data_IF_693476951869
#
_entry.id   IF_693476951869
#
_cell.length_a   1.000
_cell.length_b   1.000
_cell.length_c   1.000
_cell.angle_alpha   90.00
_cell.angle_beta   90.00
_cell.angle_gamma   90.00
#
_symmetry.space_group_name_H-M   'P 1'
#
loop_
_entity.id
_entity.type
_entity.pdbx_description
1 polymer ?
#
# COMPACT_ATOMS: atom_id res chain seq x y z
N UNK A 1 -13.76 -25.00 -2.15
CA UNK A 1 -15.36 -25.01 -1.23
C UNK A 1 -16.37 -23.80 -1.84
N UNK A 2 -17.54 -24.69 -1.61
CA UNK A 2 -18.67 -23.22 -2.28
C UNK A 2 -18.65 -22.85 -0.83
N UNK A 3 -19.15 -21.42 -0.74
CA UNK A 3 -20.11 -20.39 0.00
C UNK A 3 -21.05 -19.99 -0.12
N UNK A 4 -22.35 -20.02 0.95
CA UNK A 4 -23.62 -19.67 0.84
C UNK A 4 -24.52 -18.81 1.72
N UNK A 5 -25.20 -18.46 1.36
CA UNK A 5 -26.34 -17.24 2.00
C UNK A 5 -27.52 -16.93 1.76
N UNK A 6 -28.68 -17.65 2.78
CA UNK A 6 -30.19 -16.92 2.17
C UNK A 6 -30.90 -16.16 2.70
N UNK A 7 -31.23 -15.51 1.76
CA UNK A 7 -31.92 -13.70 2.08
C UNK A 7 -33.54 -14.44 1.70
N UNK A 8 -34.24 -13.99 2.33
CA UNK A 8 -36.05 -14.31 2.35
C UNK A 8 -36.23 -15.36 1.02
N UNK A 9 -35.34 -16.78 1.43
CA UNK A 9 -36.00 -18.14 0.99
C UNK A 9 -35.07 -17.90 -0.21
N UNK A 10 -34.61 -17.53 -1.12
CA UNK A 10 -33.37 -17.44 -1.66
C UNK A 10 -32.08 -17.76 -1.43
N UNK A 11 -31.25 -18.78 -1.81
CA UNK A 11 -29.42 -19.44 -1.12
C UNK A 11 -28.98 -18.92 -2.82
N UNK A 12 -28.20 -17.49 -2.25
CA UNK A 12 -26.66 -17.36 -3.14
C UNK A 12 -25.59 -18.67 -2.68
N UNK A 13 -24.88 -19.01 -3.97
CA UNK A 13 -24.03 -19.42 -3.56
C UNK A 13 -22.62 -18.81 -4.29
N UNK A 14 -21.97 -18.82 -3.83
CA UNK A 14 -20.18 -18.48 -4.34
C UNK A 14 -19.20 -19.56 -4.35
N UNK A 15 -18.92 -19.83 -5.45
CA UNK A 15 -17.68 -20.76 -5.81
C UNK A 15 -16.38 -20.37 -5.75
N UNK A 16 -15.67 -20.78 -4.36
CA UNK A 16 -14.23 -20.45 -4.21
C UNK A 16 -14.43 -18.86 -3.38
N UNK A 17 -13.05 -18.75 -2.73
CA UNK A 17 -12.88 -17.46 -1.74
C UNK A 17 -13.02 -16.16 -2.38
N UNK A 18 -11.98 -16.56 -4.08
CA UNK A 18 -11.82 -14.97 -4.60
C UNK A 18 -13.69 -14.83 -5.00
N UNK A 19 -14.23 -15.61 -5.23
CA UNK A 19 -15.57 -14.89 -6.03
C UNK A 19 -16.29 -14.67 -4.78
N UNK A 20 -16.48 -15.09 -3.77
CA UNK A 20 -17.19 -14.53 -2.17
C UNK A 20 -16.63 -13.73 -2.03
N UNK A 21 -15.12 -12.81 -2.28
CA UNK A 21 -14.37 -11.69 -1.84
C UNK A 21 -15.14 -10.74 -2.56
N UNK A 22 -14.58 -10.82 -4.11
CA UNK A 22 -15.14 -10.00 -5.04
C UNK A 22 -16.95 -9.42 -5.13
N UNK A 23 -17.40 -11.05 -5.12
CA UNK A 23 -19.17 -10.43 -4.44
C UNK A 23 -19.22 -9.26 -3.75
N UNK A 24 -18.77 -9.51 -2.84
CA UNK A 24 -18.44 -8.44 -1.42
C UNK A 24 -18.06 -7.31 -1.38
N UNK A 25 -17.04 -7.18 -2.32
CA UNK A 25 -16.70 -5.20 -2.14
C UNK A 25 -17.84 -4.30 -3.14
N UNK A 26 -17.99 -3.37 -2.60
CA UNK A 26 -19.22 -2.50 -2.87
C UNK A 26 -18.33 -1.95 -4.88
N UNK A 27 -19.53 -1.44 -5.33
CA UNK A 27 -19.65 -1.66 -6.54
C UNK A 27 -18.13 -0.35 -7.31
N UNK A 28 -17.68 -1.45 -7.93
CA UNK A 28 -16.16 -0.19 -8.96
C UNK A 28 -16.05 -1.02 -10.10
N UNK A 29 -15.52 0.16 -10.99
CA UNK A 29 -15.94 0.04 -12.18
C UNK A 29 -14.73 -1.02 -12.91
N UNK A 30 -13.63 -1.38 -12.05
CA UNK A 30 -12.81 -2.56 -12.57
C UNK A 30 -13.15 -3.44 -12.47
N UNK A 31 -13.64 -4.03 -11.06
CA UNK A 31 -14.51 -5.47 -11.02
C UNK A 31 -15.39 -5.43 -12.02
N UNK A 32 -16.54 -4.70 -12.37
CA UNK A 32 -17.11 -4.73 -13.51
C UNK A 32 -16.60 -5.17 -14.84
N UNK A 33 -15.70 -4.42 -15.06
CA UNK A 33 -15.18 -4.73 -16.31
C UNK A 33 -14.37 -6.24 -16.20
N UNK A 34 -13.90 -6.39 -15.39
CA UNK A 34 -13.20 -8.08 -15.19
C UNK A 34 -14.41 -8.97 -15.06
N UNK A 35 -15.65 -8.59 -14.85
CA UNK A 35 -17.22 -9.35 -14.89
C UNK A 35 -17.01 -10.46 -13.61
N UNK A 36 -16.28 -9.97 -12.34
CA UNK A 36 -16.44 -10.20 -11.09
C UNK A 36 -17.45 -9.68 -10.22
N UNK A 37 -17.31 -8.30 -10.43
CA UNK A 37 -18.28 -7.77 -9.34
C UNK A 37 -20.05 -8.52 -9.20
N UNK A 38 -20.20 -7.94 -8.43
CA UNK A 38 -21.92 -8.27 -7.92
C UNK A 38 -22.93 -8.35 -9.11
N UNK A 39 -24.10 -8.81 -9.57
CA UNK A 39 -24.68 -8.55 -10.19
C UNK A 39 -25.91 -7.43 -9.93
N UNK A 40 -26.00 -7.44 -8.78
CA UNK A 40 -26.84 -6.57 -8.06
C UNK A 40 -26.82 -6.69 -6.57
N UNK A 41 -27.92 -5.64 -5.89
CA UNK A 41 -27.41 -5.08 -4.61
C UNK A 41 -27.39 -6.66 -3.37
N UNK A 42 -28.89 -7.22 -4.01
CA UNK A 42 -28.77 -8.41 -3.06
C UNK A 42 -27.98 -9.22 -2.88
N UNK A 43 -27.39 -9.68 -4.09
CA UNK A 43 -25.92 -10.75 -4.40
C UNK A 43 -25.20 -10.35 -3.39
N UNK A 44 -24.61 -8.93 -3.70
CA UNK A 44 -23.40 -8.36 -2.69
C UNK A 44 -23.92 -8.30 -1.31
N UNK A 45 -25.36 -8.40 -0.89
CA UNK A 45 -25.18 -8.15 0.48
C UNK A 45 -25.34 -9.70 0.90
N UNK A 46 -25.81 -10.74 0.18
CA UNK A 46 -25.43 -11.66 0.42
C UNK A 46 -24.59 -12.63 0.21
N UNK A 47 -23.62 -11.60 -0.54
CA UNK A 47 -21.67 -12.42 -0.29
C UNK A 47 -21.01 -11.25 1.05
N UNK A 48 -21.36 -10.46 1.41
CA UNK A 48 -20.90 -9.93 2.26
C UNK A 48 -21.76 -10.49 3.84
N UNK A 49 -22.52 -11.15 3.73
CA UNK A 49 -23.05 -11.66 4.86
C UNK A 49 -22.36 -13.19 4.81
N UNK A 50 -21.93 -13.92 4.09
CA UNK A 50 -21.58 -15.34 3.66
C UNK A 50 -20.08 -14.96 4.63
N UNK A 51 -19.78 -13.64 3.54
CA UNK A 51 -17.96 -13.44 4.34
C UNK A 51 -18.09 -13.14 5.35
N UNK A 52 -18.85 -12.26 6.27
CA UNK A 52 -18.87 -11.81 7.45
C UNK A 52 -18.63 -13.44 8.68
N UNK A 53 -19.46 -14.69 8.20
CA UNK A 53 -19.47 -15.64 9.22
C UNK A 53 -18.48 -16.58 8.79
N UNK A 54 -17.79 -16.24 8.06
CA UNK A 54 -16.02 -16.84 7.57
C UNK A 54 -14.99 -16.78 8.70
N UNK A 55 -15.11 -17.82 8.96
CA UNK A 55 -13.37 -17.72 10.08
C UNK A 55 -12.66 -17.20 9.69
N UNK A 56 -11.33 -15.96 10.53
CA UNK A 56 -10.29 -15.70 9.99
C UNK A 56 -8.84 -16.86 9.47
N UNK A 57 -9.02 -17.94 10.10
CA UNK A 57 -8.34 -18.82 9.85
C UNK A 57 -8.51 -19.38 8.44
N UNK A 58 -9.40 -19.22 7.73
CA UNK A 58 -9.60 -19.81 6.26
C UNK A 58 -8.59 -19.01 5.39
N UNK A 59 -8.21 -17.43 6.01
CA UNK A 59 -7.09 -16.99 4.72
C UNK A 59 -6.13 -17.62 4.48
N UNK A 60 -5.58 -18.26 6.00
CA UNK A 60 -4.44 -18.92 5.95
C UNK A 60 -3.80 -20.37 5.32
N UNK A 61 -5.33 -21.02 5.01
CA UNK A 61 -5.32 -21.97 4.25
C UNK A 61 -5.98 -21.96 2.69
N UNK A 62 -6.96 -21.23 2.58
CA UNK A 62 -7.13 -21.05 1.01
C UNK A 62 -7.05 -19.48 0.51
N UNK A 63 -5.70 -19.99 -0.19
CA UNK A 63 -5.04 -18.54 -0.52
C UNK A 63 -5.83 -17.99 -2.23
N UNK A 64 -6.07 -16.57 -2.07
CA UNK A 64 -6.15 -15.75 -3.33
C UNK A 64 -5.88 -16.30 -3.93
N UNK A 65 -4.59 -16.14 -4.35
CA UNK A 65 -3.57 -16.68 -5.19
C UNK A 65 -2.55 -18.23 -4.64
N UNK A 66 -2.09 -19.15 -5.62
CA UNK A 66 -1.59 -20.31 -4.79
C UNK A 66 -0.17 -19.69 -5.02
N UNK A 67 -0.01 -20.27 -3.67
CA UNK A 67 1.44 -20.33 -2.75
C UNK A 67 2.73 -20.32 -3.81
N UNK A 68 2.49 -21.22 -4.57
CA UNK A 68 3.62 -21.72 -5.83
C UNK A 68 3.78 -21.09 -7.08
N UNK A 69 2.53 -20.61 -6.89
CA UNK A 69 2.53 -19.44 -8.42
C UNK A 69 2.83 -18.08 -7.81
N UNK A 70 2.92 -17.55 -6.93
CA UNK A 70 3.00 -15.98 -6.53
C UNK A 70 4.01 -15.74 -5.35
N UNK A 71 4.72 -14.56 -5.24
CA UNK A 71 6.14 -14.33 -4.80
C UNK A 71 5.19 -13.69 -3.35
N UNK A 72 4.16 -12.75 -3.79
CA UNK A 72 3.70 -12.03 -2.73
C UNK A 72 2.79 -12.72 -1.78
N UNK A 73 1.96 -13.67 -2.32
CA UNK A 73 1.26 -14.69 -1.56
C UNK A 73 2.48 -15.00 -0.47
N UNK A 74 3.48 -15.71 -0.91
CA UNK A 74 4.49 -16.38 -0.41
C UNK A 74 5.04 -15.65 0.88
N UNK A 75 5.62 -14.24 0.21
CA UNK A 75 6.03 -13.21 1.21
C UNK A 75 4.63 -13.15 2.17
N UNK A 76 3.23 -12.88 2.13
CA UNK A 76 2.48 -13.06 3.11
C UNK A 76 2.11 -14.24 4.20
N UNK A 77 2.10 -15.26 4.00
CA UNK A 77 2.39 -16.44 4.25
C UNK A 77 3.82 -16.88 5.32
N UNK A 78 4.72 -16.56 4.71
CA UNK A 78 6.04 -17.31 5.42
C UNK A 78 6.43 -15.80 6.47
N UNK A 79 5.88 -14.72 6.58
CA UNK A 79 5.91 -13.58 7.46
C UNK A 79 4.56 -13.63 8.40
N UNK A 80 3.73 -14.00 8.32
CA UNK A 80 2.35 -14.58 9.09
C UNK A 80 2.47 -15.23 10.77
N UNK A 81 2.68 -14.23 11.66
CA UNK A 81 3.06 -14.49 13.16
C UNK A 81 1.71 -15.05 13.86
N UNK A 82 1.60 -16.68 14.10
CA UNK A 82 1.12 -17.39 14.64
C UNK A 82 0.72 -16.26 16.16
N UNK A 83 1.53 -16.08 16.71
CA UNK A 83 0.85 -15.54 18.31
C UNK A 83 0.53 -14.54 18.28
N UNK A 84 0.91 -13.25 17.19
CA UNK A 84 0.36 -12.50 16.98
C UNK A 84 -0.92 -12.15 17.04
N UNK A 85 -1.52 -13.08 16.07
CA UNK A 85 -2.74 -13.59 15.60
C UNK A 85 -3.76 -14.89 16.19
N UNK A 86 -3.24 -15.06 17.48
CA UNK A 86 -4.02 -15.78 18.63
C UNK A 86 -4.78 -15.33 19.15
N UNK A 87 -5.22 -14.16 19.06
CA UNK A 87 -6.38 -13.11 20.06
C UNK A 87 -7.44 -13.42 19.40
N UNK A 88 -6.95 -13.25 18.04
CA UNK A 88 -8.76 -13.20 17.26
C UNK A 88 -8.85 -14.13 16.36
N UNK A 89 -8.18 -15.33 16.70
CA UNK A 89 -7.82 -16.54 15.41
C UNK A 89 -9.66 -17.51 15.51
N UNK A 90 -9.93 -16.97 16.72
CA UNK A 90 -11.13 -17.96 16.31
C UNK A 90 -12.29 -16.93 16.37
N UNK A 91 -12.09 -15.58 16.27
CA UNK A 91 -13.24 -14.79 15.11
C UNK A 91 -13.46 -15.05 13.64
N UNK A 92 -14.65 -14.54 13.12
CA UNK A 92 -15.03 -14.59 12.13
C UNK A 92 -14.91 -13.29 11.40
N UNK A 93 -14.83 -13.01 10.30
CA UNK A 93 -14.40 -11.48 9.35
C UNK A 93 -15.14 -10.88 10.07
N UNK A 94 -16.80 -10.89 10.49
CA UNK A 94 -17.61 -10.12 11.23
C UNK A 94 -17.34 -9.98 12.72
N UNK A 95 -16.56 -10.90 13.26
CA UNK A 95 -16.31 -10.43 14.93
C UNK A 95 -15.46 -10.32 14.69
N UNK A 96 -14.24 -10.19 13.53
CA UNK A 96 -13.08 -9.22 13.99
C UNK A 96 -13.76 -7.87 13.64
N UNK A 97 -14.57 -7.42 12.49
CA UNK A 97 -15.27 -6.47 12.49
C UNK A 97 -15.50 -5.33 13.79
N UNK A 98 -16.29 -6.28 14.44
CA UNK A 98 -16.59 -6.00 16.03
C UNK A 98 -16.07 -6.08 16.81
N UNK A 99 -14.25 -6.74 16.80
CA UNK A 99 -13.29 -6.30 17.95
C UNK A 99 -12.47 -5.22 17.40
N UNK A 100 -12.57 -5.29 15.82
CA UNK A 100 -12.16 -3.41 15.75
C UNK A 100 -12.48 -2.38 16.11
N UNK A 101 -13.77 -2.18 16.09
CA UNK A 101 -14.36 -1.12 16.65
C UNK A 101 -14.98 -1.09 17.94
N UNK A 102 -14.67 -2.06 18.54
CA UNK A 102 -14.55 -1.92 20.31
C UNK A 102 -13.54 -1.06 20.74
N UNK A 103 -13.88 -0.44 22.41
CA UNK A 103 -13.28 0.77 22.89
C UNK A 103 -11.87 -0.11 23.19
N UNK A 104 -12.01 -1.61 23.37
CA UNK A 104 -11.07 -2.05 24.15
C UNK A 104 -10.04 -2.55 23.13
N UNK A 105 -10.11 -2.30 21.86
CA UNK A 105 -9.14 -2.61 20.77
C UNK A 105 -8.76 -0.92 20.89
N UNK A 106 -6.83 -0.73 21.45
CA UNK A 106 -6.34 0.00 21.23
C UNK A 106 -5.08 0.49 20.04
N UNK A 107 -4.59 1.53 19.92
CA UNK A 107 -3.67 1.32 18.97
C UNK A 107 -2.44 0.40 19.07
N UNK A 108 -2.29 0.22 20.52
CA UNK A 108 -0.93 -0.86 21.51
C UNK A 108 -1.30 -2.18 20.65
N UNK A 109 -2.91 -2.70 20.64
CA UNK A 109 -3.36 -3.72 20.50
C UNK A 109 -3.38 -4.20 19.17
N UNK A 110 -3.62 -3.15 18.22
CA UNK A 110 -3.21 -3.41 17.05
C UNK A 110 -2.37 -3.22 16.65
N UNK A 111 -1.44 -2.52 16.70
CA UNK A 111 0.37 -3.03 16.50
C UNK A 111 0.98 -4.05 16.94
N UNK A 112 0.19 -4.71 17.98
CA UNK A 112 0.75 -6.10 18.67
C UNK A 112 0.33 -7.28 17.36
N UNK A 113 -0.92 -7.07 16.40
CA UNK A 113 -2.03 -8.10 16.18
C UNK A 113 -1.12 -7.69 14.59
N UNK A 114 -0.92 -6.74 14.12
CA UNK A 114 -0.75 -6.54 13.02
C UNK A 114 0.12 -7.52 12.18
N UNK A 115 1.32 -8.03 12.88
CA UNK A 115 1.89 -9.65 12.47
C UNK A 115 1.37 -10.71 12.01
N UNK A 116 0.14 -10.78 12.77
CA UNK A 116 -0.61 -12.40 13.02
C UNK A 116 -1.91 -11.61 11.54
N UNK A 117 -2.12 -10.60 10.88
CA UNK A 117 -3.13 -10.05 9.87
C UNK A 117 -2.09 -10.32 8.31
N UNK A 118 -3.35 -11.43 7.77
CA UNK A 118 -2.88 -11.37 6.32
C UNK A 118 -3.82 -9.90 5.55
N UNK A 119 -3.16 -9.66 4.33
CA UNK A 119 -4.02 -8.69 3.49
C UNK A 119 -5.69 -9.16 3.19
N UNK A 120 -5.66 -10.65 2.97
CA UNK A 120 -7.16 -11.17 2.34
C UNK A 120 -8.08 -10.64 3.88
N UNK A 121 -7.68 -11.27 5.30
CA UNK A 121 -8.55 -10.84 6.12
C UNK A 121 -8.86 -9.06 6.41
N UNK A 122 -7.80 -8.43 6.12
CA UNK A 122 -8.14 -7.21 6.46
C UNK A 122 -8.83 -6.29 5.15
N UNK A 123 -8.99 -6.81 3.68
CA UNK A 123 -9.61 -6.97 2.59
C UNK A 123 -11.11 -7.13 3.25
N UNK A 124 -10.87 -8.30 3.67
CA UNK A 124 -12.40 -9.05 3.98
C UNK A 124 -13.07 -7.92 4.92
N UNK A 125 -12.91 -7.50 6.02
CA UNK A 125 -13.32 -6.95 6.86
C UNK A 125 -13.67 -5.47 6.88
N UNK A 126 -12.68 -4.90 5.55
CA UNK A 126 -12.98 -3.39 5.06
C UNK A 126 -14.26 -3.83 3.99
N UNK A 127 -14.67 -4.61 3.63
CA UNK A 127 -16.12 -4.89 2.23
C UNK A 127 -17.23 -5.16 3.44
N UNK A 128 -17.44 -5.39 4.72
CA UNK A 128 -18.42 -5.01 5.18
C UNK A 128 -18.35 -4.28 6.09
N UNK A 129 -17.37 -3.38 6.20
CA UNK A 129 -17.42 -1.80 6.81
C UNK A 129 -18.21 -0.83 6.35
N UNK A 130 -19.10 0.12 7.10
CA UNK A 130 -19.19 1.02 6.82
C UNK A 130 -18.17 2.50 6.31
N UNK A 131 -18.57 3.57 5.69
CA UNK A 131 -17.24 4.40 6.18
C UNK A 131 -17.01 4.98 7.03
N UNK A 132 -17.90 4.91 8.50
CA UNK A 132 -17.95 5.48 9.43
C UNK A 132 -16.95 4.21 9.88
N UNK A 133 -17.11 3.35 10.31
CA UNK A 133 -16.11 1.96 10.33
C UNK A 133 -15.13 2.01 9.97
N UNK A 134 -14.44 2.60 9.05
CA UNK A 134 -13.36 2.41 7.94
C UNK A 134 -12.41 3.92 8.83
N UNK A 135 -13.39 5.25 9.05
CA UNK A 135 -12.59 5.69 10.04
C UNK A 135 -12.62 5.66 11.12
N UNK A 136 -13.07 5.24 11.67
CA UNK A 136 -12.94 4.64 13.04
C UNK A 136 -11.80 3.42 13.42
N UNK A 137 -11.72 2.76 12.57
CA UNK A 137 -10.69 1.63 12.61
C UNK A 137 -9.66 2.58 12.37
N UNK A 138 -10.07 3.27 11.20
CA UNK A 138 -8.06 4.00 10.68
C UNK A 138 -7.78 5.03 11.93
N UNK A 139 -8.54 5.60 12.33
CA UNK A 139 -8.07 6.58 13.60
C UNK A 139 -7.57 5.71 14.99
N UNK A 140 -7.76 4.65 14.96
CA UNK A 140 -7.02 3.81 15.77
C UNK A 140 -5.85 3.32 15.32
N UNK A 141 -5.45 3.01 14.01
CA UNK A 141 -4.10 2.59 13.44
C UNK A 141 -3.21 3.49 13.86
N UNK A 142 -2.04 3.86 14.28
CA UNK A 142 -1.10 4.63 14.43
C UNK A 142 -0.23 4.26 14.14
N UNK A 143 0.56 4.62 12.79
CA UNK A 143 1.80 4.16 11.77
C UNK A 143 2.95 5.30 12.20
N UNK A 144 4.05 5.34 12.65
CA UNK A 144 4.79 6.02 13.01
C UNK A 144 6.08 5.70 11.72
N UNK A 145 6.59 6.52 11.14
CA UNK A 145 7.94 6.54 10.24
C UNK A 145 8.66 8.09 10.34
N UNK A 146 9.85 7.45 10.10
CA UNK A 146 11.34 8.19 10.98
C UNK A 146 12.26 8.00 9.75
N UNK A 147 12.82 9.42 9.17
CA UNK A 147 13.61 9.60 8.22
C UNK A 147 14.88 10.94 8.83
N UNK A 148 14.14 11.69 8.09
CA UNK A 148 14.63 13.03 8.65
C UNK A 148 14.07 13.97 9.62
N UNK A 149 12.74 13.37 9.41
CA UNK A 149 11.76 14.25 10.70
C UNK A 149 10.78 12.56 10.71
N UNK A 150 9.51 12.39 11.56
CA UNK A 150 8.95 12.24 12.07
C UNK A 150 7.66 12.18 11.38
N UNK A 151 6.58 11.42 10.47
CA UNK A 151 5.86 11.19 9.73
C UNK A 151 4.54 10.52 10.68
N UNK A 152 3.45 10.53 10.90
CA UNK A 152 2.38 9.66 11.50
C UNK A 152 1.63 10.52 12.90
N UNK A 153 2.57 11.13 13.79
CA UNK A 153 2.02 11.17 15.03
C UNK A 153 0.23 12.10 14.98
N UNK A 154 -0.14 11.87 16.49
CA UNK A 154 -1.16 12.20 16.30
C UNK A 154 -1.70 13.80 16.34
N UNK A 155 -2.48 14.70 15.55
CA UNK A 155 -3.11 16.21 15.37
C UNK A 155 -1.95 16.02 14.50
N UNK A 156 -0.89 15.73 13.78
CA UNK A 156 -0.52 16.25 12.59
C UNK A 156 -1.02 15.59 10.92
N UNK A 157 -0.83 16.72 10.26
CA UNK A 157 -1.06 16.31 8.80
C UNK A 157 0.04 16.47 7.88
N UNK A 158 0.93 15.94 7.18
CA UNK A 158 2.25 15.84 6.35
C UNK A 158 1.24 16.14 4.64
N UNK A 159 2.05 16.64 4.51
CA UNK A 159 1.99 16.95 2.66
C UNK A 159 3.33 16.64 2.08
N UNK A 160 2.77 16.17 0.62
CA UNK A 160 3.86 15.63 -0.86
C UNK A 160 3.84 16.79 -1.21
N UNK A 161 5.18 17.69 -0.99
CA UNK A 161 5.12 19.17 -2.66
C UNK A 161 5.61 17.91 -3.63
N UNK A 162 5.00 18.41 -4.93
CA UNK A 162 5.24 17.65 -6.30
C UNK A 162 5.66 18.69 -7.10
N UNK A 163 6.39 19.64 -7.08
CA UNK A 163 6.69 21.04 -7.95
C UNK A 163 7.28 19.61 -9.67
N UNK A 164 6.47 19.09 -10.40
CA UNK A 164 6.73 18.53 -11.46
C UNK A 164 6.70 19.93 -12.59
N UNK A 165 7.29 19.64 -13.68
CA UNK A 165 7.27 20.41 -14.97
C UNK A 165 7.56 19.47 -16.39
N UNK A 166 6.50 20.12 -17.21
CA UNK A 166 6.50 19.22 -18.58
C UNK A 166 7.58 18.67 -18.90
N UNK A 167 8.75 19.66 -18.85
CA UNK A 167 9.90 19.27 -19.48
C UNK A 167 11.29 19.38 -18.55
N UNK A 168 10.95 18.99 -17.48
CA UNK A 168 11.61 18.93 -16.31
C UNK A 168 12.50 20.33 -15.76
N UNK A 169 12.31 21.79 -16.07
CA UNK A 169 12.84 23.12 -16.04
C UNK A 169 13.60 23.28 -15.04
N UNK A 170 14.71 22.96 -14.53
CA UNK A 170 15.11 23.46 -13.33
C UNK A 170 14.08 25.04 -12.36
N UNK A 171 14.08 26.06 -13.09
CA UNK A 171 13.85 27.06 -12.61
C UNK A 171 12.23 27.07 -12.47
N UNK A 172 11.22 26.40 -13.42
CA UNK A 172 10.13 25.87 -13.39
C UNK A 172 9.89 25.28 -11.83
N UNK A 173 10.43 23.87 -11.76
CA UNK A 173 10.60 23.24 -10.67
C UNK A 173 10.89 23.78 -9.70
N UNK A 174 11.97 24.86 -9.17
CA UNK A 174 12.28 25.65 -7.95
C UNK A 174 11.45 26.66 -7.77
N UNK A 175 10.58 26.93 -8.66
CA UNK A 175 9.89 28.05 -8.19
C UNK A 175 8.49 27.44 -7.73
N UNK A 176 7.79 26.50 -7.93
CA UNK A 176 7.01 25.82 -7.14
C UNK A 176 7.53 25.09 -6.11
N UNK A 177 8.88 24.74 -5.78
CA UNK A 177 9.15 24.39 -4.69
C UNK A 177 9.04 25.72 -3.97
N UNK A 178 9.66 26.57 -3.85
CA UNK A 178 9.55 28.05 -2.93
C UNK A 178 7.72 28.13 -2.93
N UNK A 179 7.15 27.94 -3.81
CA UNK A 179 5.58 28.62 -3.54
C UNK A 179 4.73 27.16 -2.55
N UNK A 180 5.51 26.01 -3.06
CA UNK A 180 4.58 25.04 -2.17
C UNK A 180 5.64 25.09 -0.61
N UNK A 181 6.34 25.53 -0.49
CA UNK A 181 7.11 25.80 0.75
C UNK A 181 7.05 27.37 1.73
N UNK A 182 6.02 27.86 1.17
CA UNK A 182 5.63 28.98 1.50
C UNK A 182 4.02 28.68 2.29
N UNK A 183 3.44 27.79 1.91
CA UNK A 183 2.13 26.92 2.23
C UNK A 183 2.53 26.17 3.38
N UNK A 184 3.62 25.90 3.99
CA UNK A 184 4.37 24.59 4.43
C UNK A 184 3.76 23.40 3.88
N UNK A 185 3.98 23.38 2.91
CA UNK A 185 4.15 22.28 2.21
C UNK A 185 5.29 21.13 1.85
N UNK A 186 5.61 20.01 1.85
CA UNK A 186 6.54 19.29 1.69
C UNK A 186 7.66 18.72 2.86
N UNK A 187 6.52 18.48 4.05
CA UNK A 187 7.16 17.89 5.28
C UNK A 187 7.54 16.45 5.02
N UNK A 188 6.27 15.77 3.87
CA UNK A 188 5.99 14.60 4.22
C UNK A 188 7.30 14.13 2.99
N UNK A 189 7.56 14.87 1.84
CA UNK A 189 8.75 14.62 1.04
C UNK A 189 8.24 15.73 -0.13
N UNK A 190 9.48 16.37 -0.26
CA UNK A 190 9.57 16.95 -1.84
C UNK A 190 10.08 16.66 -3.08
N UNK A 191 9.34 15.97 -3.93
CA UNK A 191 9.16 14.68 -4.56
C UNK A 191 8.87 15.17 -5.98
N UNK A 192 9.77 14.55 -6.70
CA UNK A 192 9.53 15.02 -8.34
C UNK A 192 9.31 13.58 -9.24
N UNK A 193 8.17 14.05 -10.25
CA UNK A 193 7.82 13.15 -11.42
C UNK A 193 8.55 13.35 -12.52
N UNK A 194 9.63 12.95 -12.65
CA UNK A 194 10.35 13.46 -13.76
C UNK A 194 10.05 13.48 -15.16
N UNK A 195 9.69 14.21 -16.38
CA UNK A 195 9.46 13.76 -17.68
C UNK A 195 10.02 12.95 -18.34
N UNK A 196 11.35 12.45 -18.00
CA UNK A 196 12.28 11.86 -18.33
C UNK A 196 13.47 10.87 -17.40
N UNK A 197 13.43 9.67 -17.82
CA UNK A 197 14.34 8.66 -17.16
C UNK A 197 15.77 8.60 -17.16
N UNK A 198 16.17 9.64 -17.67
CA UNK A 198 17.47 9.44 -18.27
C UNK A 198 18.15 9.93 -16.48
N UNK A 199 19.38 8.83 -16.07
CA UNK A 199 20.37 8.91 -15.00
C UNK A 199 20.42 10.48 -14.92
N UNK A 200 21.45 10.85 -16.19
CA UNK A 200 21.49 12.23 -15.83
C UNK A 200 20.67 13.29 -15.80
N UNK A 201 19.47 13.34 -16.15
CA UNK A 201 18.61 14.50 -15.66
C UNK A 201 17.87 14.16 -13.92
N UNK A 202 17.79 12.96 -13.90
CA UNK A 202 17.43 12.71 -12.81
C UNK A 202 18.60 12.59 -11.34
N UNK A 203 20.24 12.74 -12.26
CA UNK A 203 21.18 13.44 -11.03
C UNK A 203 20.94 14.71 -11.00
N UNK A 204 20.45 15.41 -12.00
CA UNK A 204 20.69 16.87 -11.85
C UNK A 204 19.62 16.94 -11.02
N UNK A 205 18.41 16.65 -10.84
CA UNK A 205 17.35 17.32 -9.75
C UNK A 205 17.78 16.55 -9.11
N UNK A 206 18.11 15.58 -8.30
CA UNK A 206 18.11 15.07 -7.26
C UNK A 206 19.61 15.81 -6.35
N UNK A 207 20.20 16.18 -7.04
CA UNK A 207 21.48 17.28 -6.86
C UNK A 207 20.84 18.66 -6.33
N UNK A 208 19.96 19.51 -7.32
CA UNK A 208 19.13 20.34 -6.83
C UNK A 208 18.32 20.11 -5.88
N UNK A 209 17.41 19.16 -5.60
CA UNK A 209 16.41 19.08 -4.03
C UNK A 209 17.47 19.24 -2.84
N UNK A 210 19.31 18.17 -3.23
CA UNK A 210 19.54 18.24 -2.26
C UNK A 210 20.46 19.70 -1.60
N UNK A 211 20.65 20.26 -2.78
CA UNK A 211 21.24 21.84 -2.32
C UNK A 211 20.00 22.66 -1.61
N UNK A 212 18.98 22.38 -1.95
CA UNK A 212 17.95 23.27 -1.47
C UNK A 212 17.82 22.83 0.24
N UNK A 213 17.51 21.77 0.17
CA UNK A 213 17.28 21.45 1.45
C UNK A 213 18.30 21.65 2.63
N UNK A 214 19.66 21.48 1.83
CA UNK A 214 20.65 21.36 2.97
C UNK A 214 21.19 23.03 2.88
N UNK A 215 20.99 23.80 1.53
CA UNK A 215 21.19 25.53 2.18
C UNK A 215 19.98 25.98 3.11
N UNK A 216 19.01 25.78 3.32
CA UNK A 216 17.76 26.22 4.06
C UNK A 216 17.34 25.39 4.70
N UNK A 217 18.13 24.31 5.44
CA UNK A 217 18.21 23.72 6.62
C UNK A 217 16.67 23.15 6.52
N UNK A 218 16.61 22.54 5.76
CA UNK A 218 14.21 22.31 5.50
C UNK A 218 14.56 20.79 6.44
N UNK A 219 13.68 20.89 7.46
CA UNK A 219 13.97 19.35 7.93
C UNK A 219 12.41 18.51 6.89
N UNK A 220 13.48 17.93 6.40
CA UNK A 220 12.26 17.00 5.14
C UNK A 220 13.36 16.48 4.11
N UNK A 221 12.83 14.72 3.49
CA UNK A 221 13.53 14.04 2.86
C UNK A 221 12.98 14.72 1.17
N UNK A 222 14.09 14.62 -0.08
CA UNK A 222 14.24 14.43 -1.31
C UNK A 222 13.53 13.20 -2.13
N UNK A 223 12.72 13.46 -3.23
CA UNK A 223 12.39 12.40 -4.00
C UNK A 223 12.96 12.24 -5.49
N UNK A 224 12.92 12.07 -6.45
CA UNK A 224 12.69 11.63 -7.74
C UNK A 224 11.85 9.87 -7.97
N UNK A 225 11.01 10.45 -8.23
CA UNK A 225 9.64 9.28 -8.87
C UNK A 225 10.20 8.89 -9.85
N UNK A 226 11.14 7.75 -9.79
CA UNK A 226 11.92 6.58 -10.89
C UNK A 226 11.96 5.58 -10.67
N UNK A 227 12.10 4.76 -11.36
CA UNK A 227 12.70 3.63 -11.42
C UNK A 227 13.48 3.09 -10.44
N UNK A 228 13.04 2.00 -9.37
CA UNK A 228 14.26 1.28 -8.42
C UNK A 228 15.32 1.65 -8.75
N UNK A 229 15.56 1.10 -10.03
CA UNK A 229 17.27 0.51 -10.74
C UNK A 229 17.72 1.60 -11.30
N UNK A 230 17.31 2.73 -11.37
CA UNK A 230 17.54 4.30 -11.82
C UNK A 230 17.96 4.76 -10.72
N UNK A 231 17.29 4.87 -9.63
CA UNK A 231 17.77 5.09 -8.07
C UNK A 231 19.14 4.13 -7.64
N UNK A 232 19.23 2.86 -8.02
CA UNK A 232 20.22 2.36 -7.40
C UNK A 232 21.55 2.92 -8.58
N UNK A 233 21.24 2.78 -9.60
CA UNK A 233 22.21 3.00 -10.66
C UNK A 233 23.08 4.49 -10.27
N UNK A 234 22.15 5.63 -9.86
CA UNK A 234 22.20 6.92 -9.42
C UNK A 234 23.05 7.24 -8.12
N UNK A 235 22.75 6.14 -7.01
CA UNK A 235 23.33 6.01 -5.89
C UNK A 235 24.69 5.38 -5.89
N UNK A 236 25.05 4.49 -7.08
CA UNK A 236 26.19 3.71 -7.62
C UNK A 236 27.60 4.88 -7.95
N UNK A 237 26.65 6.17 -8.59
CA UNK A 237 27.32 7.18 -9.37
C UNK A 237 27.80 8.57 -8.03
N UNK A 238 27.32 8.19 -7.24
CA UNK A 238 27.56 8.87 -5.87
C UNK A 238 25.97 9.89 -5.87
N UNK A 239 24.77 10.03 -6.30
CA UNK A 239 24.08 10.94 -6.26
C UNK A 239 23.29 10.72 -4.37
N UNK A 240 23.00 11.88 -4.03
CA UNK A 240 22.07 11.89 -2.78
C UNK A 240 21.01 11.88 -2.73
N UNK A 241 20.03 10.52 -2.71
CA UNK A 241 19.28 9.79 -2.80
C UNK A 241 18.85 9.86 -1.27
N UNK A 242 17.63 10.59 -0.62
CA UNK A 242 16.88 10.33 0.52
C UNK A 242 16.23 9.00 0.59
N UNK A 243 14.95 9.28 -0.32
CA UNK A 243 13.98 8.18 -0.87
C UNK A 243 14.58 7.32 -1.96
N UNK A 244 14.00 5.91 -1.63
CA UNK A 244 13.64 5.49 -3.30
C UNK A 244 12.74 5.09 -3.47
N UNK A 245 12.11 5.58 -4.56
CA UNK A 245 10.82 5.38 -5.03
C UNK A 245 10.52 4.10 -5.62
N UNK A 246 9.71 3.73 -5.84
CA UNK A 246 8.68 2.66 -6.64
C UNK A 246 7.08 2.19 -6.64
N UNK A 247 6.42 2.17 -7.88
CA UNK A 247 5.24 1.37 -7.75
C UNK A 247 4.71 -0.21 -8.03
N UNK A 248 4.52 -0.49 -6.84
CA UNK A 248 4.39 -1.92 -6.21
C UNK A 248 2.96 -2.18 -6.73
N UNK A 249 2.22 -3.49 -7.22
CA UNK A 249 1.27 -4.14 -6.93
C UNK A 249 1.22 -5.34 -5.87
N UNK A 250 -0.21 -6.10 -6.16
CA UNK A 250 -0.57 -7.26 -5.05
C UNK A 250 0.00 -8.35 -5.52
N UNK A 251 0.76 -8.63 -6.90
CA UNK A 251 0.28 -9.71 -7.56
C UNK A 251 1.88 -9.54 -7.97
N UNK A 252 2.83 -10.74 -8.01
CA UNK A 252 3.98 -11.16 -8.58
C UNK A 252 4.06 -10.79 -9.96
N UNK A 253 3.14 -11.23 -10.88
CA UNK A 253 2.83 -10.74 -12.40
C UNK A 253 2.71 -9.36 -12.31
N UNK A 254 2.18 -8.55 -11.45
CA UNK A 254 1.89 -6.98 -11.80
C UNK A 254 3.28 -6.75 -11.29
N UNK A 255 4.11 -6.64 -10.41
CA UNK A 255 5.07 -6.34 -10.23
C UNK A 255 6.44 -6.47 -11.28
N UNK A 256 6.33 -7.88 -11.10
CA UNK A 256 7.28 -8.38 -13.34
C UNK A 256 6.49 -7.43 -14.22
N UNK A 257 5.29 -6.65 -14.20
CA UNK A 257 4.91 -5.74 -15.22
C UNK A 257 5.52 -4.45 -15.24
N UNK A 258 5.98 -4.34 -14.02
CA UNK A 258 6.68 -3.11 -13.63
C UNK A 258 7.93 -3.20 -13.77
N UNK A 259 8.78 -4.50 -14.14
CA UNK A 259 10.18 -4.46 -14.19
C UNK A 259 10.72 -4.85 -13.14
N UNK A 260 9.77 -5.52 -11.41
CA UNK A 260 10.34 -5.40 -10.44
C UNK A 260 10.19 -6.63 -9.30
N UNK A 261 10.92 -6.80 -8.47
CA UNK A 261 10.62 -8.25 -8.07
C UNK A 261 10.93 -7.64 -6.33
N UNK A 262 10.66 -8.56 -5.11
CA UNK A 262 11.07 -8.32 -3.85
C UNK A 262 12.49 -8.45 -3.80
N UNK A 263 12.88 -8.77 -4.31
CA UNK A 263 14.88 -8.96 -4.71
C UNK A 263 15.29 -7.46 -5.12
N UNK A 264 14.69 -6.91 -5.49
CA UNK A 264 14.93 -5.75 -6.59
C UNK A 264 14.81 -4.41 -5.81
N UNK A 265 13.36 -4.39 -4.64
CA UNK A 265 12.96 -3.83 -3.84
C UNK A 265 13.85 -3.60 -2.55
N UNK A 266 14.48 -5.24 -2.11
CA UNK A 266 15.60 -4.78 -1.30
C UNK A 266 16.77 -4.60 -1.54
N UNK A 267 17.43 -4.75 -3.08
CA UNK A 267 18.21 -4.12 -3.26
C UNK A 267 18.48 -2.93 -3.19
N UNK A 268 17.33 -1.78 -3.37
CA UNK A 268 16.81 -0.56 -3.29
C UNK A 268 17.04 -0.16 -1.99
N UNK A 269 15.80 -0.97 -1.11
CA UNK A 269 16.51 -0.13 0.61
C UNK A 269 18.10 -0.30 0.90
N UNK A 270 18.42 -1.81 0.47
CA UNK A 270 20.06 -1.43 0.89
C UNK A 270 20.89 -0.59 0.38
N UNK A 271 20.55 -0.08 -0.88
CA UNK A 271 21.57 0.99 -1.30
C UNK A 271 21.04 2.42 -1.15
N UNK A 272 19.97 2.73 -0.73
CA UNK A 272 19.52 3.71 0.12
C UNK A 272 19.88 3.91 1.35
N UNK A 273 20.39 2.90 2.20
CA UNK A 273 20.32 2.50 3.94
C UNK A 273 21.87 2.54 3.41
N UNK A 274 22.76 2.45 2.70
CA UNK A 274 24.40 2.25 2.48
C UNK A 274 24.71 3.97 2.49
N UNK A 275 24.05 4.56 2.23
CA UNK A 275 24.05 6.18 2.56
C UNK A 275 23.92 6.90 3.10
N UNK A 276 23.32 6.03 4.79
CA UNK A 276 23.26 6.78 5.83
C UNK A 276 22.76 8.25 6.00
N UNK A 277 21.88 8.46 5.35
CA UNK A 277 21.64 9.97 5.13
C UNK A 277 20.05 10.80 6.22
N UNK A 278 19.50 8.97 6.70
CA UNK A 278 18.29 9.50 7.75
C UNK A 278 19.12 10.59 8.85
N UNK A 279 18.48 11.12 9.67
CA UNK A 279 18.91 12.21 10.80
C UNK A 279 18.08 11.38 11.68
N UNK A 280 16.93 11.31 12.01
CA UNK A 280 16.14 10.79 12.83
C UNK A 280 15.75 9.14 12.83
N UNK A 281 15.78 8.44 11.70
CA UNK A 281 15.44 7.60 11.54
C UNK A 281 15.97 6.56 10.01
N UNK A 282 15.48 5.37 9.82
CA UNK A 282 16.46 4.83 8.71
C UNK A 282 14.64 3.84 7.70
N UNK A 283 13.33 5.14 7.33
CA UNK A 283 12.31 4.20 6.21
C UNK A 283 12.85 5.21 5.18
N UNK A 284 13.79 4.87 4.39
CA UNK A 284 14.16 5.10 3.19
C UNK A 284 13.15 4.95 1.81
N UNK A 285 12.42 4.06 1.76
CA UNK A 285 11.40 3.24 1.37
C UNK A 285 10.16 4.22 0.95
N UNK A 286 9.36 4.81 -0.63
CA UNK A 286 8.39 5.38 -0.65
C UNK A 286 7.59 4.32 -1.82
N UNK A 287 6.44 3.87 -1.72
CA UNK A 287 5.82 3.28 -2.67
C UNK A 287 4.58 3.79 -2.70
N UNK A 288 3.87 3.69 -4.05
CA UNK A 288 2.81 3.99 -5.18
C UNK A 288 2.06 2.60 -5.47
N UNK A 289 0.50 2.84 -4.65
CA UNK A 289 0.33 1.43 -4.84
C UNK A 289 -1.68 2.16 -5.30
N UNK A 290 -2.23 1.36 -6.04
CA UNK A 290 -3.46 1.51 -6.88
C UNK A 290 -4.03 -0.01 -7.72
N UNK A 291 -5.55 0.32 -6.85
CA UNK A 291 -6.40 -0.81 -7.49
C UNK A 291 -6.65 -1.43 -8.79
N UNK A 292 -6.50 -0.37 -9.73
CA UNK A 292 -6.19 -0.87 -10.89
C UNK A 292 -5.14 -1.53 -11.66
N UNK A 293 -4.19 -1.58 -10.74
CA UNK A 293 -2.94 -1.99 -11.32
C UNK A 293 -2.68 -3.59 -12.09
N UNK A 294 -2.77 -4.14 -10.93
CA UNK A 294 -2.80 -5.62 -11.46
C UNK A 294 -4.23 -6.21 -13.00
N UNK A 295 -5.25 -5.39 -12.90
CA UNK A 295 -6.31 -5.40 -13.62
C UNK A 295 -5.83 -4.91 -15.09
N UNK A 296 -5.12 -3.67 -15.42
CA UNK A 296 -4.26 -3.60 -16.40
C UNK A 296 -3.32 -4.06 -16.71
N UNK A 297 -2.44 -4.85 -15.86
CA UNK A 297 -1.30 -5.50 -15.87
C UNK A 297 -2.04 -7.14 -16.65
N UNK A 298 -2.84 -7.63 -16.96
CA UNK A 298 -3.72 -8.74 -16.63
C UNK A 298 -3.26 -9.88 -15.65
N UNK A 299 -3.14 -9.13 -14.41
CA UNK A 299 -2.53 -10.11 -13.47
C UNK A 299 -2.98 -9.79 -12.29
N UNK A 300 -4.41 -9.87 -12.50
CA UNK A 300 -5.54 -9.98 -11.43
C UNK A 300 -5.95 -10.90 -10.96
N UNK A 301 -5.91 -12.11 -11.77
CA UNK A 301 -6.11 -13.78 -11.35
C UNK A 301 -7.48 -13.90 -11.03
N UNK A 302 -8.51 -13.13 -11.56
CA UNK A 302 -9.86 -13.00 -11.24
C UNK A 302 -10.44 -12.58 -9.54
N UNK A 303 -9.11 -12.06 -9.04
CA UNK A 303 -9.30 -11.42 -7.89
C UNK A 303 -9.68 -9.57 -7.99
N UNK A 304 -10.63 -9.43 -6.88
CA UNK A 304 -10.97 -8.20 -6.97
C UNK A 304 -9.55 -6.97 -6.60
N UNK A 305 -10.07 -5.69 -7.21
CA UNK A 305 -9.16 -4.29 -7.04
C UNK A 305 -8.80 -4.13 -5.77
N UNK A 306 -9.86 -4.40 -4.63
CA UNK A 306 -9.87 -4.41 -3.31
C UNK A 306 -8.82 -5.48 -2.44
N UNK A 307 -9.26 -6.12 -3.18
CA UNK A 307 -7.95 -7.52 -2.07
C UNK A 307 -6.59 -7.83 -2.95
N UNK A 308 -6.57 -7.13 -3.96
CA UNK A 308 -5.40 -6.93 -4.57
C UNK A 308 -4.46 -5.34 -4.21
N UNK A 309 -4.76 -4.90 -3.65
CA UNK A 309 -4.65 -3.42 -3.37
C UNK A 309 -3.96 -3.51 -1.48
N UNK A 310 -5.24 -4.09 -1.09
CA UNK A 310 -4.69 -4.71 0.68
C UNK A 310 -3.12 -5.69 0.33
N UNK A 311 -2.86 -6.81 -0.82
CA UNK A 311 -2.08 -7.21 -0.72
C UNK A 311 -0.59 -6.63 -1.28
N UNK A 312 -0.82 -5.36 -2.05
CA UNK A 312 0.40 -4.17 -2.15
C UNK A 312 0.70 -3.97 -1.02
N UNK A 313 0.31 -3.74 -0.27
CA UNK A 313 0.10 -2.97 1.55
C UNK A 313 1.25 -3.70 1.95
N UNK A 314 0.67 -5.74 1.56
CA UNK A 314 2.15 -6.28 2.15
C UNK A 314 3.31 -6.07 2.25
N UNK A 315 3.42 -6.03 0.45
CA UNK A 315 5.10 -5.94 -0.29
C UNK A 315 5.28 -4.50 0.17
N UNK A 316 4.73 -3.67 0.20
CA UNK A 316 5.26 -2.40 1.35
C UNK A 316 5.63 -2.58 2.46
N UNK A 317 5.19 -3.33 3.53
CA UNK A 317 5.16 -3.33 5.12
C UNK A 317 6.21 -4.13 5.13
N UNK A 318 6.76 -5.36 4.21
CA UNK A 318 8.08 -5.80 4.44
C UNK A 318 9.35 -5.31 4.41
N UNK A 319 9.17 -3.78 3.79
CA UNK A 319 10.59 -2.61 3.75
C UNK A 319 10.36 -1.47 4.12
N UNK A 320 9.49 -2.05 5.19
CA UNK A 320 9.45 -0.59 6.34
C UNK A 320 9.60 0.79 5.73
N UNK A 321 9.14 1.07 4.79
CA UNK A 321 8.78 2.74 3.97
C UNK A 321 8.42 3.58 4.78
N UNK A 322 8.83 4.59 4.60
CA UNK A 322 8.55 5.92 4.89
C UNK A 322 7.55 6.90 4.57
N UNK A 323 6.65 6.32 3.19
CA UNK A 323 5.43 6.62 2.54
C UNK A 323 4.94 5.64 1.70
N UNK A 324 3.70 5.39 2.14
CA UNK A 324 2.71 4.13 1.01
C UNK A 324 1.76 5.41 0.43
N UNK A 325 1.58 5.73 -0.84
CA UNK A 325 0.44 6.14 -1.02
C UNK A 325 0.04 5.77 -2.31
N UNK A 326 -1.71 5.45 -2.18
CA UNK A 326 -2.55 5.07 -2.99
C UNK A 326 -3.03 6.11 -3.93
N UNK A 327 -3.19 5.59 -5.62
CA UNK A 327 -3.03 7.02 -6.47
C UNK A 327 -4.85 6.37 -6.71
N UNK A 328 -5.88 7.12 -6.45
CA UNK A 328 -6.93 6.99 -6.83
C UNK A 328 -7.63 7.80 -8.12
N UNK A 329 -7.83 7.19 -9.29
CA UNK A 329 -8.08 7.52 -10.66
C UNK A 329 -6.74 8.42 -11.32
N UNK A 330 -6.33 7.61 -11.40
CA UNK A 330 -5.01 7.65 -12.51
C UNK A 330 -5.40 6.64 -13.59
#
# INVERSE_FOLDING_TARGET
>A
MTYTHTVAGHTYRFEGLKQLMAKATPARSGDQLAGIAANDEEERIAAQMALANLPLSTFLTEHIIPYEADEVTRLIIDTHDADAFAPIRSLTVGGFRDWLLSDATTSQTLSALAPGLTPEMVAAVSKICRIQDLILIARKCRVVTKFRNTLGLEGRMATRLQPNHPTDDPAGIAASIVDGLMYANGDAVIGINPATDSIAAVTTLLEMLNDIIARYEIPTQSCVLTHVTTSIEAINRGAPIDLVFQSIAGTQAANKSFGITLATLQEGQEAALSLGRGTVGNNVMYFETGQGSALSANAHHDADQQTLEARAYAVARRFSPLLVNTVVGF
#
